data_IF_578701896389
#
_entry.id   IF_578701896389
#
_cell.length_a   1.000
_cell.length_b   1.000
_cell.length_c   1.000
_cell.angle_alpha   90.00
_cell.angle_beta   90.00
_cell.angle_gamma   90.00
#
_symmetry.space_group_name_H-M   'P 1'
#
loop_
_entity.id
_entity.type
_entity.pdbx_description
1 polymer ?
#
# COMPACT_ATOMS: atom_id res chain seq x y z
N UNK A 1 -17.89 24.31 -17.07
CA UNK A 1 -18.35 23.14 -18.44
C UNK A 1 -16.83 22.08 -18.77
N UNK A 2 -17.16 20.79 -18.47
CA UNK A 2 -16.47 20.12 -19.10
C UNK A 2 -15.16 18.99 -17.78
N UNK A 3 -16.23 18.41 -17.21
CA UNK A 3 -16.05 17.52 -16.63
C UNK A 3 -16.61 15.52 -17.14
N UNK A 4 -16.30 14.94 -17.82
CA UNK A 4 -16.70 14.04 -18.72
C UNK A 4 -16.19 13.27 -19.60
N UNK A 5 -14.77 13.07 -19.58
CA UNK A 5 -14.48 11.81 -20.37
C UNK A 5 -14.01 11.08 -19.77
N UNK A 6 -13.77 10.16 -18.72
CA UNK A 6 -13.56 8.65 -18.23
C UNK A 6 -14.36 7.66 -17.50
N UNK A 7 -15.93 7.38 -18.18
CA UNK A 7 -16.48 5.95 -18.92
C UNK A 7 -16.57 6.23 -19.95
N UNK A 8 -15.71 4.68 -20.76
CA UNK A 8 -15.77 4.68 -22.32
C UNK A 8 -15.13 3.51 -22.14
N UNK A 9 -14.97 2.24 -21.46
CA UNK A 9 -15.29 0.77 -21.76
C UNK A 9 -15.76 -0.06 -20.66
N UNK A 10 -16.97 0.12 -20.21
CA UNK A 10 -17.59 -1.85 -19.77
C UNK A 10 -19.20 -1.03 -20.24
N UNK A 11 -19.79 -1.33 -21.38
CA UNK A 11 -21.06 -1.24 -21.80
C UNK A 11 -21.63 -2.44 -22.71
N UNK A 12 -21.48 -4.09 -21.97
CA UNK A 12 -22.95 -4.57 -22.65
C UNK A 12 -23.53 -5.20 -22.11
N UNK A 13 -24.06 -4.98 -21.09
CA UNK A 13 -25.76 -5.79 -21.46
C UNK A 13 -26.86 -5.54 -19.96
N UNK A 14 -27.84 -4.77 -19.90
CA UNK A 14 -29.01 -5.35 -19.49
C UNK A 14 -29.27 -4.04 -18.53
N UNK A 15 -29.78 -3.11 -18.59
CA UNK A 15 -30.86 -2.31 -18.09
C UNK A 15 -32.25 -2.89 -16.91
N UNK A 16 -32.10 -3.32 -15.78
CA UNK A 16 -33.64 -3.25 -15.10
C UNK A 16 -33.28 -2.41 -13.72
N UNK A 17 -34.59 -1.29 -13.53
CA UNK A 17 -34.97 -0.58 -12.47
C UNK A 17 -34.83 -1.11 -11.42
N UNK A 18 -34.02 0.12 -10.18
CA UNK A 18 -33.77 -0.56 -9.16
C UNK A 18 -35.11 0.24 -8.32
N UNK A 19 -36.08 0.16 -7.49
CA UNK A 19 -36.63 0.32 -6.20
C UNK A 19 -35.59 1.41 -5.54
N UNK A 20 -36.11 1.51 -3.77
CA UNK A 20 -35.42 2.50 -3.42
C UNK A 20 -34.99 1.83 -2.06
N UNK A 21 -33.98 2.29 -1.50
CA UNK A 21 -33.12 2.02 -0.38
C UNK A 21 -33.87 1.24 1.22
N UNK A 22 -34.14 0.49 0.99
CA UNK A 22 -33.70 -0.70 2.35
C UNK A 22 -33.16 -1.93 1.72
N UNK A 23 -32.93 -1.61 1.22
CA UNK A 23 -31.82 -3.30 0.41
C UNK A 23 -30.23 -3.19 1.00
N UNK A 24 -29.89 -2.65 1.56
CA UNK A 24 -28.61 -2.23 1.70
C UNK A 24 -27.34 -2.85 2.83
N UNK A 25 -28.51 -3.80 3.94
CA UNK A 25 -27.77 -4.71 4.60
C UNK A 25 -27.70 -6.27 4.11
N UNK A 26 -28.96 -6.50 3.56
CA UNK A 26 -28.45 -7.41 2.80
C UNK A 26 -27.61 -8.11 1.60
N UNK A 27 -27.40 -6.96 0.54
CA UNK A 27 -26.07 -7.20 -0.58
C UNK A 27 -24.86 -7.20 0.09
N UNK A 28 -24.42 -6.84 1.03
CA UNK A 28 -23.19 -6.94 1.52
C UNK A 28 -22.83 -8.26 2.20
N UNK A 29 -23.99 -9.11 2.69
CA UNK A 29 -24.30 -10.26 3.49
C UNK A 29 -24.41 -11.76 2.00
N UNK A 30 -24.87 -11.34 0.89
CA UNK A 30 -25.13 -11.90 -0.11
C UNK A 30 -23.82 -12.21 -1.11
N UNK A 31 -23.24 -10.90 -1.06
CA UNK A 31 -21.90 -10.69 -1.75
C UNK A 31 -20.79 -11.81 -1.06
N UNK A 32 -20.72 -11.04 0.32
CA UNK A 32 -20.15 -12.52 1.23
C UNK A 32 -20.09 -13.82 1.73
N UNK A 33 -21.35 -13.96 1.49
CA UNK A 33 -21.27 -15.69 1.23
C UNK A 33 -20.85 -15.95 -0.16
N UNK A 34 -21.07 -15.64 -0.95
CA UNK A 34 -20.57 -16.28 -2.44
C UNK A 34 -19.01 -15.62 -2.04
N UNK A 35 -18.44 -15.11 -1.76
CA UNK A 35 -16.84 -14.71 -1.41
C UNK A 35 -16.48 -16.16 -0.94
N UNK A 36 -17.02 -16.07 0.61
CA UNK A 36 -17.24 -16.98 1.35
C UNK A 36 -17.06 -18.83 1.17
N UNK A 37 -17.85 -18.74 -0.10
CA UNK A 37 -17.20 -20.25 -1.28
C UNK A 37 -16.05 -20.15 -2.29
N UNK A 38 -15.08 -18.95 -1.77
CA UNK A 38 -13.83 -19.21 -2.79
C UNK A 38 -13.36 -20.15 -2.25
N UNK A 39 -12.40 -20.60 -3.20
CA UNK A 39 -11.98 -22.40 -2.71
C UNK A 39 -10.52 -21.52 -1.81
N UNK A 40 -10.01 -20.51 -1.80
CA UNK A 40 -8.36 -20.28 -1.47
C UNK A 40 -8.57 -20.30 0.30
N UNK A 41 -8.37 -21.23 1.12
CA UNK A 41 -8.63 -21.24 2.92
C UNK A 41 -7.02 -21.54 3.39
N UNK A 42 -6.20 -21.54 2.47
CA UNK A 42 -4.94 -21.19 3.06
C UNK A 42 -4.42 -19.89 3.89
N UNK A 43 -4.15 -20.06 5.08
CA UNK A 43 -3.82 -18.83 5.95
C UNK A 43 -2.40 -18.55 5.03
N UNK A 44 -2.51 -16.85 4.80
CA UNK A 44 -1.53 -16.04 3.92
C UNK A 44 -0.37 -15.92 5.03
N UNK A 45 -0.14 -16.74 5.79
CA UNK A 45 1.37 -16.94 6.69
C UNK A 45 2.76 -17.11 5.93
N UNK A 46 2.84 -17.75 4.66
CA UNK A 46 3.37 -17.93 3.43
C UNK A 46 3.47 -17.80 2.28
N UNK A 47 4.63 -17.50 1.49
CA UNK A 47 4.50 -16.90 -0.09
C UNK A 47 3.68 -17.26 -0.73
N UNK A 48 2.66 -16.36 -1.43
CA UNK A 48 1.99 -16.78 -2.46
C UNK A 48 1.42 -15.65 -3.39
N UNK A 49 1.69 -16.15 -4.95
CA UNK A 49 1.56 -15.02 -5.65
C UNK A 49 0.26 -14.77 -6.30
N UNK A 50 -0.41 -13.83 -6.62
CA UNK A 50 -1.40 -13.68 -7.78
C UNK A 50 -1.04 -13.28 -9.22
N UNK A 51 -1.13 -14.24 -10.12
CA UNK A 51 -0.63 -13.75 -11.48
C UNK A 51 -1.63 -13.48 -12.60
N UNK A 52 -1.45 -12.55 -13.15
CA UNK A 52 -2.30 -12.72 -14.89
C UNK A 52 -1.84 -13.41 -15.64
N UNK A 53 -2.57 -13.00 -16.72
CA UNK A 53 -2.91 -13.89 -18.01
C UNK A 53 -1.16 -14.10 -18.38
N UNK A 54 -0.70 -12.93 -18.32
CA UNK A 54 0.67 -12.93 -19.07
C UNK A 54 1.86 -13.61 -18.00
N UNK A 55 1.08 -13.88 -16.56
CA UNK A 55 2.37 -14.62 -15.56
C UNK A 55 2.79 -13.61 -14.97
N UNK A 56 2.53 -12.24 -15.26
CA UNK A 56 2.54 -10.83 -14.35
C UNK A 56 2.26 -10.84 -12.94
N UNK A 57 3.68 -10.79 -12.00
CA UNK A 57 2.80 -11.08 -10.53
C UNK A 57 1.97 -9.76 -10.19
N UNK A 58 0.83 -10.45 -9.90
CA UNK A 58 0.01 -8.76 -9.24
C UNK A 58 0.33 -8.39 -7.92
N UNK A 59 -0.04 -9.32 -7.24
CA UNK A 59 -0.11 -9.16 -5.97
C UNK A 59 1.19 -10.29 -5.09
N UNK A 60 1.32 -9.79 -3.95
CA UNK A 60 2.15 -11.17 -3.12
C UNK A 60 1.30 -10.87 -1.50
N UNK A 61 1.28 -12.02 -1.23
CA UNK A 61 0.57 -12.42 0.21
C UNK A 61 2.23 -12.74 0.34
N UNK A 62 3.17 -11.80 0.60
CA UNK A 62 4.35 -12.14 1.64
C UNK A 62 4.43 -13.13 2.69
N UNK A 63 3.50 -12.97 3.32
CA UNK A 63 3.40 -13.68 4.85
C UNK A 63 4.23 -13.18 5.95
N UNK A 64 4.84 -14.03 6.52
CA UNK A 64 5.57 -13.79 7.88
C UNK A 64 6.73 -13.94 7.39
N UNK A 65 7.80 -12.63 8.36
CA UNK A 65 9.44 -12.96 8.22
C UNK A 65 9.39 -14.31 9.04
N UNK A 66 10.73 -15.14 8.48
CA UNK A 66 11.41 -16.75 8.57
C UNK A 66 12.27 -15.97 9.90
N UNK A 67 11.95 -15.83 10.93
CA UNK A 67 12.30 -15.52 12.30
C UNK A 67 11.05 -15.93 13.36
N UNK A 68 11.98 -17.01 14.26
CA UNK A 68 11.21 -17.47 15.01
C UNK A 68 10.70 -16.63 16.28
N UNK A 69 10.96 -15.14 16.73
CA UNK A 69 11.06 -14.89 16.92
C UNK A 69 10.21 -13.31 16.90
N UNK A 70 9.65 -13.37 15.58
CA UNK A 70 9.38 -11.96 14.88
C UNK A 70 7.92 -11.37 15.42
N UNK A 71 7.25 -12.74 15.92
CA UNK A 71 5.97 -12.14 16.60
C UNK A 71 6.07 -11.52 17.96
N UNK A 72 7.15 -12.36 18.68
CA UNK A 72 7.52 -11.50 20.17
C UNK A 72 8.28 -10.08 19.95
N UNK A 73 8.71 -10.30 19.32
CA UNK A 73 10.19 -9.15 18.99
C UNK A 73 9.66 -8.07 18.23
N UNK A 74 8.59 -8.26 17.38
CA UNK A 74 8.11 -7.31 16.26
C UNK A 74 6.40 -7.02 16.38
N UNK A 75 5.94 -8.00 16.35
CA UNK A 75 4.31 -7.82 16.26
C UNK A 75 3.70 -7.93 17.38
N UNK A 76 3.98 -8.26 18.68
CA UNK A 76 3.54 -7.79 19.71
C UNK A 76 3.98 -6.66 20.02
N UNK A 77 5.04 -6.08 20.46
CA UNK A 77 5.23 -4.94 20.62
C UNK A 77 4.69 -3.76 19.79
N UNK A 78 4.60 -3.77 18.84
CA UNK A 78 3.99 -3.33 17.67
C UNK A 78 2.64 -2.83 17.82
N UNK A 79 1.81 -4.15 18.01
CA UNK A 79 0.58 -3.72 18.59
C UNK A 79 -0.49 -3.11 19.76
N UNK A 80 0.81 -3.70 21.05
CA UNK A 80 0.87 -3.09 22.17
C UNK A 80 0.81 -1.27 22.19
N UNK A 81 2.02 -1.27 21.58
CA UNK A 81 2.38 0.13 20.98
C UNK A 81 1.76 1.10 20.48
N UNK A 82 0.22 0.59 19.03
CA UNK A 82 -1.01 0.47 18.44
C UNK A 82 -1.71 1.25 19.54
N UNK A 83 -2.00 0.32 20.83
CA UNK A 83 -3.25 0.17 21.81
C UNK A 83 -2.36 1.37 22.85
N UNK A 84 -1.31 1.33 23.27
CA UNK A 84 -1.12 2.42 24.37
C UNK A 84 -0.86 3.47 23.69
N UNK A 85 -1.18 3.93 22.13
CA UNK A 85 -0.65 4.99 21.30
C UNK A 85 -2.35 5.57 21.43
N UNK A 86 -3.54 4.25 21.26
CA UNK A 86 -4.87 4.78 21.16
C UNK A 86 -5.65 5.15 22.74
N UNK A 87 -5.28 4.17 23.55
CA UNK A 87 -5.20 4.81 24.77
C UNK A 87 -5.05 6.07 25.22
N UNK A 88 -4.07 6.42 24.93
CA UNK A 88 -3.06 8.10 25.58
C UNK A 88 -3.61 8.75 24.92
N UNK A 89 -4.03 8.74 23.68
CA UNK A 89 -4.77 9.80 22.69
C UNK A 89 -5.94 10.29 23.26
N UNK A 90 -6.65 9.04 23.56
CA UNK A 90 -8.38 8.99 23.66
C UNK A 90 -8.68 9.67 24.96
N UNK A 91 -7.43 9.41 26.16
CA UNK A 91 -7.21 9.89 27.47
C UNK A 91 -6.84 11.40 27.39
N UNK A 92 -6.43 12.17 26.48
CA UNK A 92 -5.55 13.13 25.89
C UNK A 92 -6.66 14.16 24.61
N UNK A 93 -7.95 13.63 24.29
CA UNK A 93 -8.23 13.61 23.07
C UNK A 93 -7.40 14.62 21.77
N UNK A 94 -6.51 13.83 21.78
CA UNK A 94 -5.97 13.93 20.64
C UNK A 94 -6.47 13.23 19.14
N UNK A 95 -7.78 12.72 19.26
CA UNK A 95 -8.12 12.67 17.72
C UNK A 95 -8.83 13.68 17.43
N UNK A 96 -9.28 13.59 15.97
CA UNK A 96 -10.13 14.55 15.33
C UNK A 96 -11.13 13.55 14.23
N UNK A 97 -12.19 14.29 14.10
CA UNK A 97 -13.35 13.30 13.10
C UNK A 97 -12.80 13.29 11.60
N UNK A 98 -11.68 13.74 11.29
CA UNK A 98 -10.91 13.85 10.06
C UNK A 98 -9.90 12.81 9.79
N UNK A 99 -9.67 12.81 11.18
CA UNK A 99 -8.97 10.87 11.18
C UNK A 99 -9.39 9.37 11.65
N UNK A 100 -10.76 9.96 12.18
CA UNK A 100 -11.76 9.10 12.02
C UNK A 100 -11.81 8.51 10.37
N UNK A 101 -11.34 7.26 9.76
CA UNK A 101 -11.48 6.95 8.44
C UNK A 101 -12.93 6.69 8.01
N UNK A 102 -14.15 7.73 8.04
CA UNK A 102 -15.63 6.93 7.88
C UNK A 102 -15.78 6.82 6.28
N UNK A 103 -14.89 6.39 5.43
CA UNK A 103 -14.89 6.48 3.96
C UNK A 103 -14.34 4.67 3.70
N UNK A 104 -13.38 4.53 5.28
CA UNK A 104 -12.48 3.32 4.85
C UNK A 104 -13.06 2.17 6.04
N UNK A 105 -13.81 2.97 7.23
CA UNK A 105 -14.19 1.93 8.44
C UNK A 105 -13.91 2.98 9.80
N UNK A 106 -14.19 2.59 10.94
CA UNK A 106 -14.66 3.45 11.97
C UNK A 106 -13.43 2.91 13.03
N UNK A 107 -12.47 3.33 12.53
CA UNK A 107 -10.71 3.48 13.23
C UNK A 107 -9.73 5.00 13.08
N UNK A 108 -9.09 4.91 13.99
CA UNK A 108 -8.22 6.55 13.77
C UNK A 108 -6.96 5.81 12.80
N UNK A 109 -6.65 6.48 11.67
CA UNK A 109 -5.42 6.43 10.86
C UNK A 109 -4.66 7.59 11.14
N UNK A 110 -3.55 7.52 11.90
CA UNK A 110 -2.20 8.20 11.82
C UNK A 110 -1.33 7.99 10.87
N UNK A 111 -1.31 8.80 9.62
CA UNK A 111 -0.59 9.38 8.69
C UNK A 111 0.81 10.17 8.59
N UNK A 112 1.37 9.76 8.28
CA UNK A 112 2.95 9.88 8.41
C UNK A 112 3.84 10.02 6.84
N UNK A 113 5.18 11.16 7.06
CA UNK A 113 5.95 10.76 5.68
C UNK A 113 5.06 12.04 4.57
N UNK A 114 5.87 11.94 3.60
CA UNK A 114 5.69 12.80 2.32
C UNK A 114 4.94 12.43 1.07
N UNK A 115 3.65 13.54 1.31
CA UNK A 115 2.95 13.05 -0.17
C UNK A 115 2.83 14.44 -0.56
N UNK A 116 2.41 14.36 -1.83
CA UNK A 116 1.41 15.47 -2.65
C UNK A 116 -0.13 15.26 -3.29
N UNK A 117 -0.64 15.90 -3.11
CA UNK A 117 -2.23 15.87 -3.46
C UNK A 117 -2.93 17.04 -2.35
N UNK A 118 -4.33 16.73 -2.90
CA UNK A 118 -5.50 16.70 -1.81
C UNK A 118 -5.13 18.96 -1.45
N UNK A 119 -4.76 19.57 -2.63
CA UNK A 119 -4.87 21.08 -2.94
C UNK A 119 -3.37 21.40 -2.44
N UNK A 120 -2.48 20.86 -1.93
CA UNK A 120 -0.94 20.88 -1.41
C UNK A 120 -0.28 21.83 -2.68
N UNK A 121 0.07 22.89 -2.91
CA UNK A 121 1.09 23.71 -4.12
C UNK A 121 2.62 22.82 -4.31
N UNK A 122 2.79 22.55 -3.41
CA UNK A 122 4.27 21.01 -3.71
C UNK A 122 4.12 20.34 -2.98
N UNK A 123 5.20 18.94 -2.93
CA UNK A 123 5.40 17.98 -2.05
C UNK A 123 5.72 18.27 -0.35
N UNK A 124 4.72 18.07 0.55
CA UNK A 124 5.50 17.56 1.54
C UNK A 124 5.07 17.28 2.83
N UNK A 125 5.72 17.12 3.94
CA UNK A 125 5.84 16.38 4.91
C UNK A 125 4.22 16.86 5.48
N UNK A 126 3.05 15.59 6.08
CA UNK A 126 2.14 15.63 6.31
C UNK A 126 2.31 16.03 7.78
N UNK A 127 1.52 16.72 8.29
CA UNK A 127 1.72 17.45 9.32
C UNK A 127 0.48 16.80 9.94
N UNK A 128 0.89 16.58 11.54
CA UNK A 128 -0.27 16.21 12.61
C UNK A 128 -1.26 17.10 12.24
N UNK A 129 -2.78 16.50 12.83
CA UNK A 129 -3.68 17.86 12.87
C UNK A 129 -3.97 18.23 14.12
N UNK A 130 -2.95 17.44 14.93
CA UNK A 130 -3.12 18.32 16.70
C UNK A 130 -1.77 18.44 16.74
N UNK A 131 -1.37 19.32 17.90
CA UNK A 131 0.05 19.16 18.13
C UNK A 131 0.03 18.47 18.87
N UNK A 132 -0.63 17.85 20.04
CA UNK A 132 -0.37 16.50 21.03
C UNK A 132 0.15 15.73 19.98
N UNK A 133 -0.87 15.26 18.76
CA UNK A 133 -0.19 14.51 18.20
C UNK A 133 1.22 14.01 17.56
N UNK A 134 2.15 14.89 18.05
CA UNK A 134 3.68 14.48 16.93
C UNK A 134 4.41 13.95 17.78
N UNK A 135 3.89 14.00 19.19
CA UNK A 135 4.98 12.93 20.24
C UNK A 135 4.59 11.44 19.71
N UNK A 136 3.42 11.11 19.47
CA UNK A 136 3.18 9.58 19.02
C UNK A 136 3.30 9.36 17.80
N UNK A 137 3.12 10.11 16.67
CA UNK A 137 3.45 9.78 15.04
C UNK A 137 5.24 9.91 15.57
N UNK A 138 5.89 10.70 16.28
CA UNK A 138 7.84 10.21 16.49
C UNK A 138 7.56 9.52 17.24
N UNK A 139 7.23 8.99 18.17
CA UNK A 139 7.69 7.57 18.72
C UNK A 139 7.15 6.29 18.06
N UNK A 140 5.61 6.15 17.04
CA UNK A 140 5.50 5.04 16.21
C UNK A 140 6.85 4.87 15.22
N UNK A 141 7.26 6.59 14.28
CA UNK A 141 8.83 6.11 13.73
C UNK A 141 9.12 5.74 13.84
N UNK A 142 10.35 5.96 15.41
CA UNK A 142 11.23 5.63 16.11
C UNK A 142 11.73 4.42 16.50
N UNK A 143 9.99 3.86 16.92
CA UNK A 143 10.00 2.51 17.57
C UNK A 143 10.88 1.20 16.85
N UNK A 144 11.56 0.44 17.37
CA UNK A 144 12.34 -0.90 16.84
C UNK A 144 11.11 -1.93 16.26
N UNK A 145 10.05 -1.94 16.62
CA UNK A 145 9.03 -2.87 15.89
C UNK A 145 8.78 -2.15 14.31
N UNK A 146 8.44 -1.36 14.04
CA UNK A 146 7.58 -0.31 13.05
C UNK A 146 9.26 -0.13 12.15
N UNK A 147 10.47 0.02 12.67
CA UNK A 147 11.56 0.01 11.59
C UNK A 147 11.69 -1.38 10.95
N UNK A 148 11.58 -2.30 11.87
CA UNK A 148 12.00 -3.66 11.29
C UNK A 148 11.28 -4.20 10.25
N UNK A 149 9.26 -3.90 10.23
CA UNK A 149 8.56 -3.69 9.45
C UNK A 149 8.72 -3.13 8.35
N UNK A 150 9.04 -1.99 8.50
CA UNK A 150 9.30 -0.78 7.22
C UNK A 150 10.16 -1.84 6.60
N UNK A 151 11.35 -1.96 6.87
CA UNK A 151 12.64 -2.69 6.42
C UNK A 151 12.46 -3.80 5.50
N UNK A 152 11.16 -4.76 6.51
CA UNK A 152 11.43 -5.93 5.48
C UNK A 152 9.83 -6.28 4.50
N UNK A 153 8.69 -4.90 4.58
CA UNK A 153 7.91 -4.17 3.56
C UNK A 153 9.17 -4.02 2.08
N UNK A 154 10.09 -3.17 2.85
CA UNK A 154 11.22 -2.55 1.87
C UNK A 154 12.05 -3.83 0.81
N UNK A 155 12.30 -5.02 1.29
CA UNK A 155 13.11 -6.00 1.26
C UNK A 155 12.11 -7.05 0.02
N UNK A 156 10.89 -7.62 0.73
CA UNK A 156 9.98 -7.82 0.35
C UNK A 156 9.57 -7.13 -1.25
N UNK A 157 9.36 -5.96 -1.18
CA UNK A 157 8.93 -5.01 -2.65
C UNK A 157 10.23 -5.25 -3.80
N UNK A 158 11.70 -4.83 -3.12
CA UNK A 158 12.86 -5.61 -3.99
C UNK A 158 12.48 -6.68 -4.55
N UNK A 159 12.37 -7.66 -4.17
CA UNK A 159 12.47 -9.31 -4.02
C UNK A 159 10.74 -9.29 -5.32
N UNK A 160 9.82 -8.84 -4.86
CA UNK A 160 9.26 -9.37 -5.89
C UNK A 160 9.10 -8.13 -6.90
N UNK A 161 9.20 -7.72 -7.06
CA UNK A 161 9.34 -6.50 -7.88
C UNK A 161 10.24 -5.64 -8.32
N UNK A 162 11.31 -5.72 -8.50
CA UNK A 162 13.07 -5.01 -8.90
C UNK A 162 13.20 -4.14 -9.40
N UNK A 163 12.41 -3.79 -10.83
CA UNK A 163 11.91 -3.39 -11.69
C UNK A 163 11.02 -1.98 -11.05
N UNK A 164 9.93 -2.06 -10.20
CA UNK A 164 8.78 -0.95 -9.85
C UNK A 164 10.02 -0.42 -8.21
N UNK A 165 10.56 -1.15 -8.02
CA UNK A 165 11.56 -0.96 -6.70
C UNK A 165 12.12 -0.06 -7.27
N UNK A 166 13.18 -0.43 -8.08
CA UNK A 166 14.25 0.61 -8.42
C UNK A 166 13.25 2.18 -9.38
N UNK A 167 12.43 2.08 -9.88
CA UNK A 167 11.62 3.33 -10.20
C UNK A 167 11.41 3.77 -9.08
N UNK A 168 10.73 3.18 -8.07
CA UNK A 168 10.19 4.36 -6.69
C UNK A 168 11.72 4.94 -5.88
N UNK A 169 12.85 4.57 -5.78
CA UNK A 169 14.34 4.32 -5.27
C UNK A 169 14.62 6.08 -6.61
N UNK A 170 14.63 5.58 -7.53
CA UNK A 170 15.44 6.67 -8.24
C UNK A 170 14.71 7.86 -8.16
N UNK A 171 13.29 7.83 -8.32
CA UNK A 171 12.53 9.33 -8.38
C UNK A 171 12.20 9.63 -6.95
N UNK A 172 11.99 8.92 -6.18
CA UNK A 172 11.85 9.67 -4.77
C UNK A 172 13.46 10.15 -4.11
N UNK A 173 14.93 9.70 -4.81
CA UNK A 173 15.90 10.14 -5.00
C UNK A 173 16.20 11.23 -5.14
N UNK A 174 15.68 11.37 -6.36
CA UNK A 174 15.42 13.06 -7.26
C UNK A 174 14.66 13.75 -6.41
N UNK A 175 13.54 13.74 -6.21
CA UNK A 175 12.70 14.26 -4.97
C UNK A 175 14.08 15.03 -3.65
N UNK A 176 14.43 13.67 -2.96
CA UNK A 176 15.47 14.16 -1.84
C UNK A 176 16.05 14.83 -2.16
N UNK A 177 17.14 14.92 -3.20
CA UNK A 177 18.16 15.79 -3.93
C UNK A 177 17.48 16.93 -4.23
N UNK A 178 16.38 17.21 -5.09
CA UNK A 178 16.21 18.67 -4.82
C UNK A 178 15.12 19.35 -4.47
N UNK A 179 14.56 19.07 -3.10
CA UNK A 179 14.36 19.56 -1.83
C UNK A 179 14.61 18.34 -0.43
N UNK A 180 15.81 19.00 0.02
CA UNK A 180 16.03 18.28 1.61
C UNK A 180 15.56 18.51 2.43
N UNK A 181 14.30 19.21 2.57
CA UNK A 181 12.54 19.27 3.65
C UNK A 181 12.39 17.89 3.38
N UNK A 182 12.28 17.62 1.73
CA UNK A 182 11.72 16.53 1.87
C UNK A 182 11.88 15.18 2.07
N UNK A 183 11.61 14.54 2.93
CA UNK A 183 12.07 13.34 4.05
C UNK A 183 11.50 11.95 4.01
N UNK A 184 11.95 10.76 3.63
CA UNK A 184 10.94 9.21 3.88
C UNK A 184 10.63 9.29 5.60
N UNK A 185 9.74 8.37 6.04
CA UNK A 185 9.66 8.00 7.34
C UNK A 185 10.53 7.40 7.64
N UNK A 186 10.79 6.24 6.96
CA UNK A 186 11.82 5.48 7.35
C UNK A 186 13.02 5.61 6.40
N UNK A 187 14.40 5.39 7.18
CA UNK A 187 15.33 5.58 6.08
C UNK A 187 15.43 4.29 5.54
N UNK A 188 15.28 2.53 5.86
CA UNK A 188 15.57 1.80 5.24
C UNK A 188 14.72 1.36 4.74
N UNK A 189 13.62 2.69 3.71
CA UNK A 189 12.51 2.07 3.27
C UNK A 189 12.28 2.75 2.09
N UNK A 190 11.65 2.54 0.76
CA UNK A 190 11.61 3.60 -0.59
C UNK A 190 9.98 4.34 -0.64
N UNK A 191 8.81 3.32 0.22
CA UNK A 191 7.91 4.28 0.30
C UNK A 191 7.93 5.76 1.15
N UNK A 192 7.90 6.55 0.78
CA UNK A 192 7.48 8.13 1.30
C UNK A 192 6.68 8.39 2.19
N UNK A 193 5.43 7.72 2.26
CA UNK A 193 4.30 7.80 3.30
C UNK A 193 4.22 6.42 3.93
N UNK A 194 3.35 6.54 5.33
CA UNK A 194 2.83 5.52 5.69
C UNK A 194 1.90 5.63 6.78
N UNK A 195 1.01 4.59 7.10
CA UNK A 195 -0.31 5.07 8.43
C UNK A 195 -0.09 4.02 8.91
N UNK A 196 -0.36 4.22 10.14
CA UNK A 196 -0.84 3.43 11.26
C UNK A 196 -2.31 3.47 11.79
N UNK A 197 -3.21 2.27 11.48
CA UNK A 197 -4.11 2.61 11.79
C UNK A 197 -4.51 1.67 12.68
N UNK A 198 -4.99 2.76 14.21
CA UNK A 198 -4.89 2.22 15.23
C UNK A 198 -6.66 2.26 15.36
N UNK A 199 -6.57 0.97 16.90
CA UNK A 199 -7.74 0.08 16.23
C UNK A 199 -8.98 0.49 17.65
N UNK A 200 -9.47 -0.46 18.11
CA UNK A 200 -8.90 -1.33 18.90
C UNK A 200 -9.23 -2.68 17.53
N UNK A 201 -10.32 -2.25 16.70
CA UNK A 201 -10.87 -3.16 15.55
C UNK A 201 -10.85 -2.53 14.37
N UNK A 202 -9.67 -2.52 13.87
CA UNK A 202 -9.77 -2.27 12.42
C UNK A 202 -10.42 -2.48 11.45
N UNK A 203 -11.20 -2.24 10.90
CA UNK A 203 -12.02 -2.93 9.78
C UNK A 203 -12.15 -2.10 8.93
N UNK A 204 -11.65 -2.54 7.93
CA UNK A 204 -12.08 -1.66 6.56
C UNK A 204 -12.89 -2.02 5.33
N UNK A 205 -13.61 -1.04 4.75
CA UNK A 205 -14.84 -1.41 3.81
C UNK A 205 -13.95 -1.44 2.77
N UNK A 206 -14.33 -1.83 1.17
CA UNK A 206 -13.93 -2.13 0.33
C UNK A 206 -13.60 -1.21 -0.54
N UNK A 207 -12.44 -0.66 -0.71
CA UNK A 207 -12.42 1.11 -1.31
C UNK A 207 -10.90 0.66 -2.14
N UNK A 208 -10.38 1.89 -2.96
CA UNK A 208 -9.36 1.68 -3.70
C UNK A 208 -8.40 3.12 -2.92
N UNK A 209 -7.30 3.09 -2.85
CA UNK A 209 -6.49 4.40 -2.49
C UNK A 209 -6.15 4.80 -3.83
N UNK A 210 -7.41 5.63 -4.46
CA UNK A 210 -7.32 6.28 -6.10
C UNK A 210 -6.27 7.35 -5.64
N UNK A 211 -5.30 8.00 -4.43
CA UNK A 211 -4.53 8.85 -4.53
C UNK A 211 -3.05 8.20 -5.20
N UNK A 212 -3.09 6.88 -4.73
CA UNK A 212 -1.81 6.09 -4.69
C UNK A 212 -0.95 6.17 -6.21
N UNK A 213 0.07 5.99 -6.74
CA UNK A 213 0.50 5.86 -8.01
C UNK A 213 -0.28 4.42 -8.42
N UNK A 214 -1.04 4.35 -9.75
CA UNK A 214 -1.78 3.29 -10.23
C UNK A 214 -1.32 2.31 -10.06
N UNK A 215 -0.29 1.99 -10.71
CA UNK A 215 1.07 0.72 -10.87
C UNK A 215 1.78 0.28 -10.02
N UNK A 216 1.94 1.21 -8.73
CA UNK A 216 2.72 0.84 -7.56
C UNK A 216 1.97 0.10 -6.31
N UNK A 217 2.94 -0.70 -5.93
CA UNK A 217 2.37 -1.42 -4.70
C UNK A 217 2.13 -0.56 -3.41
N UNK A 218 1.47 -0.95 -2.66
CA UNK A 218 1.14 -0.84 -0.81
C UNK A 218 1.75 -1.70 -0.43
N UNK A 219 2.80 -1.67 0.80
CA UNK A 219 2.21 -2.87 1.90
C UNK A 219 1.65 -2.55 2.41
N UNK A 220 0.84 -4.03 3.40
CA UNK A 220 -0.40 -3.92 4.17
C UNK A 220 0.24 -4.82 5.19
N UNK A 221 0.53 -4.51 6.49
CA UNK A 221 1.04 -5.29 7.47
C UNK A 221 -0.79 -5.33 8.90
N UNK A 222 -0.93 -7.23 8.96
CA UNK A 222 -1.90 -7.27 9.58
C UNK A 222 -0.97 -7.00 11.27
N UNK A 223 -1.65 -6.42 12.38
CA UNK A 223 -1.30 -7.05 13.80
C UNK A 223 -2.55 -6.77 14.63
N UNK A 224 -1.83 -6.95 15.83
CA UNK A 224 -3.15 -7.34 16.86
C UNK A 224 -3.18 -8.51 17.14
N UNK A 225 -4.34 -9.19 18.14
CA UNK A 225 -4.67 -10.53 18.23
C UNK A 225 -6.07 -11.02 18.36
N UNK A 226 -6.17 -11.76 17.34
CA UNK A 226 -7.49 -12.15 16.44
C UNK A 226 -7.26 -13.68 15.38
N UNK A 227 -8.04 -14.61 16.21
CA UNK A 227 -8.17 -15.60 15.30
C UNK A 227 -8.23 -15.39 14.09
N UNK A 228 -7.65 -15.74 12.98
CA UNK A 228 -7.42 -15.68 11.60
C UNK A 228 -8.45 -16.54 10.75
N UNK A 229 -8.98 -17.24 11.61
CA UNK A 229 -9.90 -18.36 10.82
C UNK A 229 -11.81 -17.52 11.13
N UNK A 230 -11.44 -16.52 11.98
CA UNK A 230 -12.82 -16.70 12.64
C UNK A 230 -13.19 -14.97 11.64
N UNK A 231 -12.02 -14.26 11.63
CA UNK A 231 -12.25 -13.03 11.07
C UNK A 231 -10.90 -12.27 11.06
N UNK A 232 -11.20 -11.01 10.62
CA UNK A 232 -9.59 -10.13 10.19
C UNK A 232 -9.37 -10.58 8.74
N UNK A 233 -10.16 -11.20 7.86
CA UNK A 233 -10.10 -11.26 6.19
C UNK A 233 -9.99 -10.70 5.84
N UNK A 234 -8.63 -10.73 4.56
CA UNK A 234 -8.58 -9.90 3.62
C UNK A 234 -9.29 -10.18 2.65
N UNK A 235 -9.98 -8.84 1.88
CA UNK A 235 -11.00 -9.48 1.07
C UNK A 235 -10.55 -8.29 -0.54
N UNK A 236 -10.11 -9.60 -1.96
CA UNK A 236 -9.80 -8.51 -2.86
C UNK A 236 -10.56 -8.62 -3.56
N UNK A 237 -11.35 -8.01 -3.98
CA UNK A 237 -12.43 -7.69 -4.37
C UNK A 237 -12.60 -8.27 -5.98
N UNK A 238 -11.69 -7.86 -7.08
CA UNK A 238 -11.75 -7.90 -8.53
C UNK A 238 -11.24 -9.79 -8.95
N UNK A 239 -10.78 -9.93 -7.54
CA UNK A 239 -10.41 -11.16 -7.60
C UNK A 239 -10.98 -11.95 -7.19
N UNK A 240 -12.39 -11.40 -6.28
CA UNK A 240 -13.31 -12.90 -6.03
C UNK A 240 -12.67 -13.56 -4.85
N UNK A 241 -11.86 -12.88 -4.14
CA UNK A 241 -10.92 -14.14 -3.11
C UNK A 241 -11.09 -12.99 -1.78
N UNK A 242 -11.16 -13.98 -0.54
CA UNK A 242 -11.36 -13.82 0.79
C UNK A 242 -10.43 -14.52 1.50
N UNK A 243 -9.51 -14.35 2.09
CA UNK A 243 -8.30 -14.76 2.52
C UNK A 243 -7.86 -14.43 3.92
N UNK A 244 -7.68 -15.74 4.87
CA UNK A 244 -7.40 -16.09 5.96
C UNK A 244 -5.59 -15.46 6.11
N UNK A 245 -6.00 -13.88 6.67
CA UNK A 245 -4.45 -13.26 6.75
C UNK A 245 -4.43 -12.82 8.26
N UNK A 246 -3.37 -13.47 8.67
CA UNK A 246 -3.05 -13.56 10.48
C UNK A 246 -2.30 -12.39 10.84
N UNK A 247 -2.17 -12.05 11.83
CA UNK A 247 -1.50 -11.51 12.81
C UNK A 247 -0.07 -11.76 12.53
N UNK A 248 0.49 -10.47 12.17
CA UNK A 248 2.69 -10.16 11.18
C UNK A 248 2.70 -10.91 9.94
N UNK A 249 1.39 -10.70 9.11
CA UNK A 249 1.31 -11.48 8.15
C UNK A 249 1.12 -9.60 7.00
N UNK A 250 2.10 -9.58 5.53
CA UNK A 250 2.77 -8.95 5.19
C UNK A 250 1.40 -9.07 3.70
N UNK A 251 1.14 -8.35 2.96
CA UNK A 251 0.89 -8.37 1.30
C UNK A 251 1.25 -7.30 0.76
N UNK A 252 1.36 -7.14 0.01
CA UNK A 252 2.15 -6.25 -1.64
C UNK A 252 0.67 -6.17 -1.99
N UNK A 253 0.29 -5.12 -2.34
CA UNK A 253 -0.90 -4.35 -3.47
C UNK A 253 -0.77 -3.50 -4.42
N UNK A 254 -1.61 -3.35 -5.36
CA UNK A 254 -1.54 -2.27 -5.97
C UNK A 254 -2.91 -1.45 -5.41
N UNK A 255 -2.75 -0.78 -4.57
CA UNK A 255 -3.93 -0.76 -4.08
C UNK A 255 -4.74 0.82 -4.28
N UNK A 256 -4.56 0.82 -5.55
CA UNK A 256 -5.28 2.41 -6.15
C UNK A 256 -5.87 1.37 -7.30
N UNK A 257 -5.96 0.29 -8.10
CA UNK A 257 -6.29 -0.14 -8.89
C UNK A 257 -7.07 -1.67 -8.74
N UNK A 258 -6.72 -2.05 -7.32
CA UNK A 258 -7.92 -2.96 -6.36
C UNK A 258 -8.24 -2.95 -5.44
N UNK A 259 -9.39 -3.06 -5.27
CA UNK A 259 -10.52 -2.99 -4.06
C UNK A 259 -9.84 -3.57 -3.10
N UNK A 260 -10.11 -3.35 -2.35
CA UNK A 260 -9.72 -3.92 -0.98
C UNK A 260 -10.24 -3.66 0.11
N UNK A 261 -10.31 -4.24 1.01
CA UNK A 261 -10.69 -4.38 2.96
C UNK A 261 -10.30 -5.61 3.28
N UNK A 262 -11.19 -5.61 4.82
CA UNK A 262 -10.91 -6.65 5.38
C UNK A 262 -12.03 -6.84 6.38
N UNK A 263 -12.37 -8.12 6.68
CA UNK A 263 -13.81 -8.52 7.31
C UNK A 263 -13.83 -8.04 9.03
N UNK A 264 -14.53 -7.80 9.83
CA UNK A 264 -14.47 -7.73 11.10
C UNK A 264 -13.89 -8.48 11.48
N UNK A 265 -12.95 -8.46 13.36
CA UNK A 265 -12.81 -9.70 14.12
C UNK A 265 -13.38 -10.04 15.24
N UNK A 266 -13.64 -10.29 16.02
CA UNK A 266 -14.48 -10.91 17.03
C UNK A 266 -14.65 -9.52 18.29
N UNK A 267 -15.45 -9.29 18.73
CA UNK A 267 -15.93 -8.21 19.79
C UNK A 267 -14.24 -8.35 20.56
N UNK A 268 -13.90 -9.44 21.37
CA UNK A 268 -13.10 -9.16 22.29
C UNK A 268 -11.61 -9.47 21.62
N UNK A 269 -11.70 -9.71 20.31
CA UNK A 269 -10.41 -9.55 19.73
C UNK A 269 -9.99 -7.95 19.10
N UNK A 270 -8.51 -7.75 19.14
CA UNK A 270 -7.49 -7.04 18.61
C UNK A 270 -7.35 -6.99 16.97
N UNK A 271 -7.22 -5.80 16.28
CA UNK A 271 -6.98 -5.75 15.00
C UNK A 271 -6.40 -4.11 14.82
N UNK A 272 -4.96 -4.26 14.21
CA UNK A 272 -4.78 -3.33 13.79
C UNK A 272 -3.86 -3.42 12.43
N UNK A 273 -3.31 -2.37 11.79
CA UNK A 273 -2.59 -2.28 10.55
C UNK A 273 -2.04 -1.28 10.41
N UNK A 274 -0.77 -1.52 9.65
CA UNK A 274 0.21 -0.53 9.24
C UNK A 274 0.74 -0.90 7.90
N UNK A 275 0.63 0.22 7.33
CA UNK A 275 0.68 0.69 5.92
C UNK A 275 1.91 1.40 5.17
N UNK A 276 2.22 1.06 4.19
CA UNK A 276 3.13 1.91 4.09
C UNK A 276 3.12 1.93 2.39
N UNK A 277 2.67 3.24 1.19
CA UNK A 277 2.34 3.93 0.13
C UNK A 277 3.37 5.05 -0.38
N UNK A 278 2.94 5.01 -1.73
CA UNK A 278 3.48 6.48 -2.41
C UNK A 278 2.17 7.18 -3.08
N UNK A 279 1.75 8.05 -2.80
CA UNK A 279 1.21 9.05 -3.38
C UNK A 279 1.20 9.52 -4.77
N UNK A 280 0.57 9.10 -5.78
CA UNK A 280 1.04 9.09 -7.68
C UNK A 280 0.97 10.78 -7.76
N UNK A 281 0.96 11.83 -6.97
CA UNK A 281 1.18 12.79 -7.00
C UNK A 281 2.46 13.23 -7.25
N UNK A 282 3.28 12.33 -6.19
CA UNK A 282 5.14 12.89 -6.01
C UNK A 282 5.88 12.29 -7.62
N UNK A 283 5.53 11.34 -7.88
CA UNK A 283 5.71 10.93 -9.31
C UNK A 283 5.04 11.42 -10.30
N UNK A 284 3.62 12.43 -10.12
CA UNK A 284 3.85 13.45 -11.74
C UNK A 284 4.42 14.98 -10.67
N UNK A 285 4.51 15.25 -10.33
CA UNK A 285 6.19 16.45 -9.57
C UNK A 285 6.91 16.08 -9.92
N UNK A 286 8.16 14.65 -10.00
CA UNK A 286 8.80 14.87 -10.49
C UNK A 286 8.87 14.67 -12.00
N UNK A 287 8.19 13.73 -12.51
CA UNK A 287 8.01 13.79 -13.63
C UNK A 287 7.72 15.26 -14.47
N UNK A 288 7.26 16.11 -13.66
CA UNK A 288 6.85 17.26 -14.25
C UNK A 288 8.25 18.77 -14.26
N UNK A 289 8.99 17.97 -13.56
CA UNK A 289 10.62 18.49 -13.28
C UNK A 289 10.46 19.61 -12.44
N UNK A 290 9.94 19.10 -11.18
CA UNK A 290 9.65 19.79 -10.01
C UNK A 290 8.45 20.94 -9.84
N UNK A 291 7.76 20.77 -10.81
CA UNK A 291 6.62 22.29 -10.97
C UNK A 291 5.19 21.83 -10.75
N UNK A 292 4.06 22.46 -10.39
CA UNK A 292 2.51 22.05 -10.11
C UNK A 292 2.20 21.58 -11.76
N UNK A 293 1.26 21.07 -11.78
CA UNK A 293 0.78 20.47 -13.42
C UNK A 293 -0.10 21.51 -13.63
N UNK A 294 -0.42 22.13 -13.15
CA UNK A 294 -0.85 23.95 -13.48
C UNK A 294 -0.03 24.39 -14.57
N UNK A 295 1.27 24.80 -14.05
CA UNK A 295 2.39 25.65 -14.40
C UNK A 295 2.87 24.89 -16.09
N UNK A 296 2.48 23.56 -16.13
CA UNK A 296 2.82 23.26 -17.85
C UNK A 296 2.09 23.67 -18.68
N UNK A 297 3.55 23.53 -19.96
CA UNK A 297 3.14 24.27 -21.25
C UNK A 297 2.03 23.27 -21.84
N UNK A 298 1.81 23.30 -23.18
CA UNK A 298 1.31 21.95 -23.55
C UNK A 298 2.59 20.97 -24.08
N UNK A 299 3.79 21.73 -24.48
CA UNK A 299 4.98 21.23 -24.90
C UNK A 299 5.30 20.08 -23.55
N UNK A 300 5.82 20.66 -22.75
CA UNK A 300 6.31 20.08 -21.01
C UNK A 300 5.24 18.90 -20.44
N UNK A 301 3.94 19.22 -21.15
CA UNK A 301 2.94 17.87 -20.68
C UNK A 301 3.17 16.88 -21.82
N UNK A 302 3.24 17.44 -22.61
CA UNK A 302 3.35 16.14 -24.14
C UNK A 302 4.95 15.18 -23.85
N UNK A 303 5.55 16.23 -23.10
CA UNK A 303 7.38 15.50 -22.95
C UNK A 303 6.63 14.66 -21.66
N UNK A 304 6.45 15.47 -20.75
CA UNK A 304 5.90 13.94 -19.04
C UNK A 304 5.41 12.96 -19.45
N UNK A 305 4.17 12.98 -20.43
CA UNK A 305 3.42 11.89 -20.33
C UNK A 305 3.66 10.96 -21.88
N UNK A 306 4.29 11.47 -22.39
CA UNK A 306 4.75 10.77 -23.83
C UNK A 306 3.51 10.23 -24.71
N UNK A 307 3.69 9.93 -25.80
CA UNK A 307 2.39 9.42 -26.15
C UNK A 307 1.28 8.81 -25.51
N UNK A 308 -0.35 9.11 -25.95
CA UNK A 308 -1.43 8.61 -25.28
C UNK A 308 -1.04 6.67 -25.44
N UNK A 309 -1.36 6.19 -24.72
CA UNK A 309 -1.16 4.83 -24.73
C UNK A 309 0.11 4.40 -24.19
N UNK A 310 1.32 4.71 -24.44
CA UNK A 310 2.28 4.16 -23.47
C UNK A 310 2.84 3.93 -22.48
N UNK A 311 2.58 5.30 -21.80
CA UNK A 311 2.42 5.33 -20.05
C UNK A 311 1.95 4.11 -19.48
N UNK A 312 0.69 2.96 -19.80
CA UNK A 312 0.07 1.94 -19.04
C UNK A 312 1.15 0.74 -19.56
N UNK A 313 1.73 0.78 -21.06
CA UNK A 313 2.78 -0.19 -21.31
C UNK A 313 3.67 -0.44 -20.35
N UNK A 314 4.66 0.66 -20.16
CA UNK A 314 5.31 1.12 -19.26
C UNK A 314 5.10 0.99 -18.03
N UNK A 315 4.30 1.14 -17.21
CA UNK A 315 3.35 0.87 -15.90
C UNK A 315 3.58 -0.51 -15.49
N UNK A 316 2.67 -1.69 -16.94
CA UNK A 316 2.88 -2.39 -16.29
C UNK A 316 4.07 -3.66 -16.99
N UNK A 317 4.75 -3.09 -17.61
CA UNK A 317 6.15 -3.57 -17.63
C UNK A 317 6.97 -3.52 -16.37
N UNK A 318 6.59 -2.83 -15.75
CA UNK A 318 7.40 -2.75 -14.75
C UNK A 318 7.03 -3.99 -13.70
N UNK A 319 5.94 -4.84 -13.83
CA UNK A 319 5.55 -6.25 -12.82
C UNK A 319 6.63 -7.02 -13.48
N UNK A 320 7.30 -7.60 -12.61
CA UNK A 320 7.91 -8.99 -12.96
C UNK A 320 6.87 -9.90 -13.70
N UNK A 321 7.59 -10.78 -14.41
CA UNK A 321 6.72 -12.04 -15.03
C UNK A 321 7.79 -12.99 -13.60
N UNK A 322 6.84 -13.99 -13.48
CA UNK A 322 7.21 -15.17 -12.34
C UNK A 322 8.48 -15.79 -13.01
N UNK A 323 8.93 -16.17 -13.97
CA UNK A 323 9.52 -16.82 -15.03
C UNK A 323 10.91 -16.03 -14.97
N UNK A 324 10.53 -14.84 -15.21
CA UNK A 324 11.41 -13.51 -15.39
C UNK A 324 12.39 -12.95 -14.35
N UNK A 325 11.41 -13.01 -13.01
CA UNK A 325 11.91 -12.65 -11.90
C UNK A 325 13.63 -12.15 -11.45
N UNK A 326 14.58 -13.64 -11.49
CA UNK A 326 15.65 -13.44 -11.22
C UNK A 326 16.50 -12.50 -12.78
N UNK A 327 15.87 -12.66 -13.68
CA UNK A 327 16.26 -11.99 -14.53
C UNK A 327 16.38 -10.64 -14.51
N UNK A 328 14.78 -10.22 -14.26
CA UNK A 328 14.80 -8.58 -13.29
C UNK A 328 15.67 -8.50 -12.29
N UNK A 329 15.87 -8.99 -11.41
CA UNK A 329 17.40 -8.79 -10.46
C UNK A 329 17.81 -8.62 -10.69
N UNK A 330 18.69 -9.10 -11.43
CA UNK A 330 19.98 -9.17 -12.48
C UNK A 330 20.11 -7.99 -12.91
N UNK A 331 19.19 -7.17 -13.96
CA UNK A 331 19.07 -6.28 -14.59
C UNK A 331 18.91 -4.91 -13.86
N UNK A 332 18.48 -4.97 -12.70
CA UNK A 332 17.98 -4.20 -11.73
C UNK A 332 19.74 -3.68 -10.98
N UNK A 333 19.92 -5.24 -10.63
CA UNK A 333 21.14 -4.81 -9.67
C UNK A 333 22.34 -4.57 -10.21
N UNK A 334 22.73 -5.03 -11.58
CA UNK A 334 23.65 -4.79 -12.18
C UNK A 334 25.07 -5.67 -11.87
N UNK A 335 25.02 -6.91 -12.43
CA UNK A 335 26.26 -7.24 -12.59
C UNK A 335 27.54 -6.55 -12.51
N UNK A 336 28.16 -6.01 -11.54
CA UNK A 336 29.68 -6.02 -11.59
C UNK A 336 30.45 -7.24 -12.54
N UNK A 337 30.59 -7.29 -13.64
CA UNK A 337 30.99 -8.13 -14.71
C UNK A 337 32.66 -7.31 -14.42
N UNK A 338 32.65 -7.21 -13.71
CA UNK A 338 34.93 -7.05 -13.74
C UNK A 338 35.39 -8.06 -12.61
N UNK A 339 36.05 -9.22 -12.55
CA UNK A 339 37.20 -10.05 -12.11
C UNK A 339 36.23 -11.81 -12.24
N UNK A 340 35.99 -12.36 -13.47
CA UNK A 340 36.62 -13.08 -14.54
C UNK A 340 37.61 -12.42 -15.31
N UNK A 341 38.79 -12.23 -14.97
CA UNK A 341 39.12 -12.35 -16.36
C UNK A 341 40.07 -13.76 -16.19
N UNK A 342 39.53 -14.29 -17.36
CA UNK A 342 40.59 -15.35 -17.82
C UNK A 342 42.20 -14.98 -17.73
N UNK A 343 42.67 -15.58 -16.68
CA UNK A 343 43.99 -16.22 -17.34
C UNK A 343 43.96 -17.52 -18.00
N UNK A 344 44.19 -17.88 -18.99
CA UNK A 344 44.40 -18.89 -20.17
C UNK A 344 46.23 -18.36 -20.08
N UNK A 345 46.62 -19.73 -20.11
CA UNK A 345 47.64 -19.69 -20.53
C UNK A 345 49.21 -19.55 -20.64
N UNK A 346 50.19 -19.72 -19.86
CA UNK A 346 51.29 -20.60 -20.84
C UNK A 346 51.90 -21.62 -19.56
#
# INVERSE_FOLDING_TARGET
>A
MGWSVCRLLVFSLLSLRYPPLAFLHNSIFYHLSRLLSSPFKKPASTPHTLIDKKRRMLVILVGRPNDSSWMQDVIDPASALLEETRLEGDACDAWTEKQGDARRGDFVAMTAGLSYGGGQEHPAILKADKACQVPYVGRLLRSKPFRRMAGFSNSAFHTYAPKMHRYYATELEALYKHDPACKPPFPNCVWPACTFNIGPRCCSRGHCDSQNIPQGWCAVWALGDYDPRSGGHLVLEEFNLVIEFPPGSLILIPSSTIRHGNTPVREHEHRYSFTQYCAGGLMRWIHHGFVPEWSLTDSTRKEAYGKKGERWTEALGMYSVLEELTDDHRGCCGVRKDEVSEEGGE
#
